data_IF_974100359905
#
_entry.id   IF_974100359905
#
_cell.length_a   1.000
_cell.length_b   1.000
_cell.length_c   1.000
_cell.angle_alpha   90.00
_cell.angle_beta   90.00
_cell.angle_gamma   90.00
#
_symmetry.space_group_name_H-M   'P 1'
#
loop_
_entity.id
_entity.type
_entity.pdbx_description
1 polymer ?
#
# COMPACT_ATOMS: atom_id res chain seq x y z
N UNK A 1 14.54 18.17 -29.67
CA UNK A 1 15.33 17.60 -29.50
C UNK A 1 15.31 17.51 -27.67
N UNK A 2 14.92 16.74 -27.13
CA UNK A 2 15.39 16.37 -25.64
C UNK A 2 15.84 14.98 -26.09
N UNK A 3 17.01 14.89 -25.96
CA UNK A 3 18.00 14.16 -25.78
C UNK A 3 17.44 13.80 -24.72
N UNK A 4 17.05 12.13 -24.79
CA UNK A 4 17.00 11.46 -23.69
C UNK A 4 18.74 10.57 -23.40
N UNK A 5 19.17 10.67 -22.63
CA UNK A 5 20.63 9.80 -22.11
C UNK A 5 19.86 8.39 -22.46
N UNK A 6 20.87 8.06 -23.54
CA UNK A 6 21.31 6.45 -23.63
C UNK A 6 21.22 5.39 -22.78
N UNK A 7 20.51 5.75 -21.74
CA UNK A 7 20.66 4.57 -20.46
C UNK A 7 19.35 4.44 -19.60
N UNK A 8 17.86 5.55 -20.17
CA UNK A 8 16.83 4.73 -20.44
C UNK A 8 16.24 3.69 -20.87
N UNK A 9 16.36 2.51 -20.23
CA UNK A 9 15.82 1.25 -20.77
C UNK A 9 14.10 1.48 -20.07
N UNK A 10 13.26 0.68 -21.26
CA UNK A 10 12.00 0.77 -21.13
C UNK A 10 11.94 -0.07 -19.88
N UNK A 11 10.97 -0.48 -19.08
CA UNK A 11 10.36 -1.28 -17.99
C UNK A 11 9.09 -2.20 -18.89
N UNK A 12 10.00 -3.21 -19.06
CA UNK A 12 9.12 -4.15 -19.80
C UNK A 12 8.45 -5.49 -18.75
N UNK A 13 9.70 -5.52 -17.30
CA UNK A 13 8.88 -6.59 -16.11
C UNK A 13 9.51 -5.55 -15.06
N UNK A 14 8.46 -5.72 -14.25
CA UNK A 14 8.73 -5.66 -12.43
C UNK A 14 8.30 -6.29 -11.88
N UNK A 15 8.88 -6.23 -10.65
CA UNK A 15 9.13 -7.20 -9.22
C UNK A 15 8.10 -6.58 -8.30
N UNK A 16 6.92 -6.71 -8.48
CA UNK A 16 5.75 -6.01 -7.45
C UNK A 16 5.89 -6.78 -6.11
N UNK A 17 7.39 -6.10 -5.21
CA UNK A 17 7.38 -5.87 -3.93
C UNK A 17 6.74 -6.45 -2.73
N UNK A 18 5.94 -7.35 -2.69
CA UNK A 18 5.12 -7.25 -1.76
C UNK A 18 4.52 -8.99 -1.44
N UNK A 19 4.44 -9.61 -0.16
CA UNK A 19 3.96 -10.98 0.05
C UNK A 19 2.56 -10.95 0.01
N UNK A 20 1.84 -9.50 0.25
CA UNK A 20 0.29 -9.97 0.59
C UNK A 20 -0.08 -9.69 -0.74
N UNK A 21 -0.82 -10.81 -1.15
CA UNK A 21 -1.84 -11.01 -2.02
C UNK A 21 -2.67 -9.62 -2.55
N UNK A 22 -3.58 -8.98 -1.50
CA UNK A 22 -4.18 -7.91 -2.10
C UNK A 22 -3.75 -7.06 -2.30
N UNK A 23 -2.35 -6.64 -2.08
CA UNK A 23 -1.22 -5.31 -2.54
C UNK A 23 -0.98 -5.43 -4.08
N UNK A 24 -0.71 -7.16 -4.13
CA UNK A 24 0.05 -7.51 -5.17
C UNK A 24 -0.79 -7.07 -6.10
N UNK A 25 -2.34 -7.62 -5.99
CA UNK A 25 -3.47 -7.31 -6.97
C UNK A 25 -3.22 -6.16 -7.25
N UNK A 26 -3.61 -5.56 -6.31
CA UNK A 26 -4.03 -3.81 -6.70
C UNK A 26 -2.60 -3.09 -7.27
N UNK A 27 -1.56 -3.54 -6.99
CA UNK A 27 -0.17 -2.80 -8.04
C UNK A 27 -0.23 -3.02 -8.90
N UNK A 28 -0.75 -4.26 -9.44
CA UNK A 28 0.00 -5.14 -10.26
C UNK A 28 -1.42 -4.49 -11.44
N UNK A 29 -2.30 -4.31 -11.16
CA UNK A 29 -3.59 -3.60 -11.49
C UNK A 29 -3.57 -2.01 -12.30
N UNK A 30 -2.66 -1.56 -11.13
CA UNK A 30 -2.15 -0.08 -11.76
C UNK A 30 -1.46 0.20 -12.61
N UNK A 31 -0.47 -0.64 -12.43
CA UNK A 31 0.80 -0.75 -13.65
C UNK A 31 -0.17 -1.47 -15.00
N UNK A 32 0.79 -0.53 -15.66
CA UNK A 32 0.48 -1.03 -17.36
C UNK A 32 0.02 -1.77 -17.69
N UNK A 33 -0.66 -2.49 -18.48
CA UNK A 33 -0.99 -3.83 -18.78
C UNK A 33 0.22 -4.78 -19.56
N UNK A 34 0.98 -4.28 -20.47
CA UNK A 34 1.96 -4.37 -21.01
C UNK A 34 3.22 -4.88 -20.28
N UNK A 35 3.10 -4.63 -18.99
CA UNK A 35 4.59 -4.97 -18.34
C UNK A 35 3.97 -6.10 -17.64
N UNK A 36 5.15 -6.85 -17.74
CA UNK A 36 4.81 -8.35 -16.82
C UNK A 36 5.34 -8.01 -15.38
N UNK A 37 4.60 -8.62 -14.76
CA UNK A 37 4.65 -8.56 -12.89
C UNK A 37 4.77 -9.71 -12.48
N UNK A 38 5.70 -9.74 -11.78
CA UNK A 38 6.79 -10.38 -10.91
C UNK A 38 6.50 -10.65 -9.40
N UNK A 39 6.29 -11.85 -8.71
CA UNK A 39 6.05 -12.18 -7.56
C UNK A 39 7.54 -12.21 -6.86
N UNK A 40 7.67 -12.11 -5.66
CA UNK A 40 8.65 -12.66 -5.28
C UNK A 40 8.61 -13.88 -4.58
N UNK A 41 7.42 -14.60 -4.16
CA UNK A 41 6.80 -15.64 -4.02
C UNK A 41 7.66 -16.48 -5.61
N UNK A 42 7.36 -15.76 -6.73
CA UNK A 42 8.11 -16.99 -7.89
C UNK A 42 9.38 -16.95 -7.37
N UNK A 43 10.14 -15.74 -6.90
CA UNK A 43 11.43 -15.65 -7.16
C UNK A 43 12.20 -16.23 -5.61
N UNK A 44 10.95 -17.10 -4.87
CA UNK A 44 11.35 -17.36 -3.70
C UNK A 44 12.38 -16.94 -2.54
N UNK A 45 12.28 -15.59 -3.15
CA UNK A 45 12.47 -14.21 -2.23
C UNK A 45 11.74 -13.81 -0.91
N UNK A 46 12.41 -14.20 0.36
CA UNK A 46 11.57 -13.89 1.50
C UNK A 46 11.14 -12.49 1.50
N UNK A 47 10.27 -11.67 2.41
CA UNK A 47 10.23 -10.07 2.99
C UNK A 47 11.42 -9.73 3.81
N UNK A 48 11.87 -8.62 3.86
CA UNK A 48 13.16 -7.91 4.91
C UNK A 48 12.05 -7.80 6.14
N UNK A 49 12.91 -7.24 6.69
CA UNK A 49 12.71 -7.01 8.35
C UNK A 49 12.02 -5.84 7.82
N UNK A 50 10.89 -5.33 8.48
CA UNK A 50 10.77 -4.08 8.25
C UNK A 50 10.66 -2.95 9.77
N UNK A 51 11.70 -2.27 10.04
CA UNK A 51 12.28 -1.42 11.01
C UNK A 51 12.21 0.10 11.07
N UNK A 52 11.78 0.76 9.69
CA UNK A 52 11.96 1.95 9.42
C UNK A 52 10.82 2.50 10.66
N UNK A 53 11.04 3.53 10.37
CA UNK A 53 10.05 4.73 11.26
C UNK A 53 8.80 5.50 10.68
N UNK A 54 8.90 5.15 8.96
CA UNK A 54 7.32 6.09 8.66
C UNK A 54 7.26 5.18 7.53
N UNK A 55 5.94 5.25 6.84
CA UNK A 55 5.82 3.91 6.26
C UNK A 55 6.77 4.17 4.73
N UNK A 56 7.50 5.62 3.87
CA UNK A 56 8.41 6.31 3.31
C UNK A 56 9.40 5.24 3.61
N UNK A 57 10.04 5.15 5.17
CA UNK A 57 11.48 4.11 5.02
C UNK A 57 11.22 2.43 4.95
N UNK A 58 10.20 2.31 5.70
CA UNK A 58 9.69 1.12 5.26
C UNK A 58 9.16 0.60 3.54
N UNK A 59 8.75 1.20 3.16
CA UNK A 59 8.24 0.89 1.33
C UNK A 59 9.93 1.28 0.70
N UNK A 60 10.84 1.92 1.23
CA UNK A 60 12.09 1.99 0.99
C UNK A 60 12.55 1.08 1.16
N UNK A 61 13.31 0.44 2.40
CA UNK A 61 13.46 -0.57 2.67
C UNK A 61 13.06 -2.13 2.36
N UNK A 62 12.19 -2.22 1.93
CA UNK A 62 11.37 -3.25 0.98
C UNK A 62 11.79 -3.25 -0.92
N UNK A 63 11.83 -1.90 -1.25
CA UNK A 63 12.20 -2.35 -2.40
C UNK A 63 13.63 -1.99 -2.61
N UNK A 64 14.52 -1.56 -2.28
CA UNK A 64 15.59 -1.42 -2.03
C UNK A 64 16.27 -3.41 -1.96
N UNK A 65 15.43 -3.94 -0.60
CA UNK A 65 16.01 -5.48 -0.69
C UNK A 65 15.36 -6.29 -1.51
N UNK A 66 14.29 -6.05 -2.60
CA UNK A 66 13.83 -7.35 -3.60
C UNK A 66 14.66 -6.96 -4.72
N UNK A 67 15.15 -5.34 -4.93
CA UNK A 67 15.37 -5.48 -5.80
C UNK A 67 16.65 -5.62 -5.91
N UNK A 68 17.61 -5.61 -5.28
CA UNK A 68 19.10 -6.11 -4.95
C UNK A 68 18.76 -7.90 -5.00
N UNK A 69 17.84 -8.14 -4.64
CA UNK A 69 18.28 -9.20 -4.74
C UNK A 69 17.47 -10.61 -5.88
N UNK A 70 16.67 -9.61 -7.09
CA UNK A 70 16.11 -10.01 -7.76
C UNK A 70 16.96 -9.29 -8.94
N UNK A 71 17.44 -8.29 -8.56
CA UNK A 71 18.25 -7.48 -9.88
C UNK A 71 17.20 -6.94 -10.45
N UNK A 72 15.93 -6.83 -10.60
CA UNK A 72 14.37 -6.41 -11.32
C UNK A 72 14.61 -4.78 -10.32
N UNK A 73 14.00 -3.93 -11.63
CA UNK A 73 13.08 -3.08 -11.35
C UNK A 73 11.98 -2.95 -10.30
N UNK A 74 12.06 -2.79 -9.46
CA UNK A 74 10.92 -3.15 -7.91
C UNK A 74 10.54 -1.92 -7.71
N UNK A 75 8.98 -2.13 -7.86
CA UNK A 75 7.79 -1.72 -6.75
C UNK A 75 7.47 -2.25 -5.29
N UNK A 76 7.32 -1.77 -4.39
CA UNK A 76 7.20 -1.82 -2.94
C UNK A 76 6.12 -1.04 -2.75
N UNK A 77 5.39 -1.88 -1.83
CA UNK A 77 4.05 -1.07 -0.73
C UNK A 77 4.56 -0.89 0.46
N UNK A 78 4.20 0.22 1.29
CA UNK A 78 4.52 -0.01 2.73
C UNK A 78 2.91 0.77 3.02
N UNK A 79 1.74 0.41 3.52
CA UNK A 79 0.22 1.08 3.85
C UNK A 79 -0.19 0.14 5.35
N UNK A 80 -1.08 1.32 5.68
CA UNK A 80 -1.62 0.94 6.77
C UNK A 80 -2.91 2.26 7.24
N UNK A 81 -3.54 2.02 8.63
CA UNK A 81 -5.02 2.86 9.26
C UNK A 81 -4.12 3.28 10.15
N UNK A 82 -4.44 4.59 10.28
CA UNK A 82 -3.94 5.98 10.83
C UNK A 82 -5.51 6.07 11.84
N UNK A 83 -5.58 5.94 12.70
CA UNK A 83 -6.53 6.63 13.17
C UNK A 83 -7.14 7.77 14.61
N UNK A 84 -7.18 8.94 14.03
CA UNK A 84 -7.17 10.00 15.16
C UNK A 84 -7.06 10.13 16.87
N UNK A 85 -8.20 9.18 17.11
CA UNK A 85 -8.71 9.04 18.10
C UNK A 85 -7.75 8.08 19.09
N UNK A 86 -6.52 7.65 18.09
CA UNK A 86 -5.49 6.50 18.57
C UNK A 86 -4.13 7.38 18.40
N UNK A 87 -4.17 8.73 18.41
CA UNK A 87 -3.04 9.35 17.98
C UNK A 87 -2.22 8.54 16.92
N UNK A 88 -2.95 8.21 16.01
CA UNK A 88 -2.53 7.51 14.47
C UNK A 88 -2.03 5.92 14.59
N UNK A 89 -2.09 5.90 15.79
CA UNK A 89 -2.22 4.23 15.29
C UNK A 89 -3.19 3.48 15.46
N UNK A 90 -3.11 2.00 14.42
CA UNK A 90 -1.90 1.39 14.19
C UNK A 90 -0.85 1.49 13.41
N UNK A 91 -0.91 2.71 12.40
CA UNK A 91 -0.04 3.39 11.47
C UNK A 91 0.90 2.56 10.89
N UNK A 92 2.21 2.29 10.75
CA UNK A 92 3.12 1.37 10.18
C UNK A 92 3.14 -0.13 10.67
N UNK A 93 2.29 -0.17 11.83
CA UNK A 93 1.78 -1.51 12.80
C UNK A 93 0.87 -2.11 12.48
N UNK A 94 -0.09 -1.42 11.27
CA UNK A 94 -1.01 -1.98 11.26
C UNK A 94 -1.48 -3.64 10.69
N UNK A 95 -0.37 -4.04 10.22
CA UNK A 95 -0.08 -5.66 9.33
C UNK A 95 0.17 -6.21 11.24
N UNK A 96 1.17 -5.75 11.91
CA UNK A 96 2.36 -6.48 13.21
C UNK A 96 0.69 -6.83 14.08
N UNK A 97 -0.19 -5.85 14.68
CA UNK A 97 -1.26 -5.42 15.00
C UNK A 97 -2.33 -6.10 15.16
N UNK A 98 -2.74 -6.48 13.77
CA UNK A 98 -3.76 -7.54 13.46
C UNK A 98 -2.78 -9.00 13.37
N UNK A 99 -1.84 -9.54 13.16
CA UNK A 99 -1.31 -10.52 13.51
C UNK A 99 -1.31 -10.92 15.26
N UNK A 100 -0.97 -9.88 16.09
CA UNK A 100 -0.08 -10.18 17.61
C UNK A 100 -1.58 -10.30 17.71
N UNK A 101 -3.21 -10.21 17.19
CA UNK A 101 -4.84 -10.35 17.71
C UNK A 101 -4.94 -11.15 17.26
N UNK A 102 -4.54 -12.09 16.53
CA UNK A 102 -4.63 -13.33 15.68
C UNK A 102 -6.03 -13.13 14.28
N UNK A 103 -5.43 -12.19 13.61
CA UNK A 103 -5.96 -11.39 12.54
C UNK A 103 -6.93 -10.44 12.74
N UNK A 104 -7.25 -9.54 11.36
CA UNK A 104 -7.86 -8.51 11.15
C UNK A 104 -9.29 -7.93 11.51
N UNK A 105 -10.21 -9.23 11.74
CA UNK A 105 -11.29 -9.02 12.58
C UNK A 105 -10.91 -8.72 13.95
N UNK A 106 -10.20 -8.96 14.88
CA UNK A 106 -9.67 -9.19 16.01
C UNK A 106 -9.29 -7.75 16.53
N UNK A 107 -8.40 -7.39 15.36
CA UNK A 107 -7.52 -6.43 15.07
C UNK A 107 -8.71 -4.74 15.72
N UNK A 108 -9.92 -4.76 14.05
CA UNK A 108 -10.91 -4.34 14.17
C UNK A 108 -12.06 -4.03 15.07
N UNK A 109 -12.14 -5.10 15.67
CA UNK A 109 -12.82 -5.12 17.13
C UNK A 109 -12.12 -4.81 18.42
N UNK A 110 -10.99 -4.50 18.26
CA UNK A 110 -10.15 -3.97 19.32
C UNK A 110 -10.53 -2.30 18.91
N UNK A 111 -9.77 -1.84 17.51
CA UNK A 111 -9.68 0.02 17.68
C UNK A 111 -10.96 0.02 17.57
N UNK A 112 -12.23 -0.65 17.49
CA UNK A 112 -13.46 -0.02 17.45
C UNK A 112 -13.73 0.19 19.27
N UNK A 113 -13.59 -0.81 19.80
CA UNK A 113 -13.91 -0.77 21.44
C UNK A 113 -13.04 0.23 22.01
N UNK A 114 -11.58 0.60 21.80
CA UNK A 114 -10.60 1.55 22.02
C UNK A 114 -11.44 3.07 21.50
N UNK A 115 -11.84 3.27 20.61
CA UNK A 115 -12.05 4.87 20.13
C UNK A 115 -13.61 4.90 21.15
N UNK A 116 -14.51 3.96 21.10
CA UNK A 116 -15.54 3.63 21.72
C UNK A 116 -15.78 4.24 23.20
N UNK A 117 -14.62 4.09 23.72
CA UNK A 117 -14.14 4.34 24.95
C UNK A 117 -13.38 5.98 25.16
N UNK A 118 -12.66 6.10 24.47
CA UNK A 118 -12.29 7.63 24.33
C UNK A 118 -13.37 8.36 24.28
N UNK A 119 -14.04 8.23 23.37
CA UNK A 119 -15.23 8.92 23.08
C UNK A 119 -14.30 10.23 22.33
N UNK A 120 -13.22 10.52 21.50
CA UNK A 120 -13.07 11.67 20.42
C UNK A 120 -13.46 11.35 19.23
N UNK A 121 -14.28 11.17 18.40
CA UNK A 121 -14.98 10.74 17.14
C UNK A 121 -14.13 9.20 16.37
N UNK A 122 -14.49 9.55 15.27
CA UNK A 122 -13.73 7.86 14.43
C UNK A 122 -12.98 8.12 13.13
N UNK A 123 -12.71 9.62 13.20
CA UNK A 123 -11.37 9.91 12.08
C UNK A 123 -10.45 8.82 11.72
N UNK A 124 -10.13 8.74 10.41
CA UNK A 124 -9.34 7.86 10.04
C UNK A 124 -8.84 8.25 9.05
N UNK A 125 -7.90 7.81 8.64
CA UNK A 125 -7.13 7.36 6.95
C UNK A 125 -6.17 6.34 6.84
N UNK A 126 -6.15 6.07 5.82
CA UNK A 126 -5.59 5.19 4.74
C UNK A 126 -4.10 5.65 4.09
N UNK A 127 -3.11 5.03 4.53
CA UNK A 127 -1.80 5.92 3.92
C UNK A 127 -1.28 4.39 3.29
N UNK A 128 -0.80 4.87 1.97
CA UNK A 128 -0.06 3.73 1.06
C UNK A 128 1.43 4.96 0.47
N UNK A 129 2.47 4.04 1.27
CA UNK A 129 3.70 4.46 0.81
C UNK A 129 4.48 3.58 -0.64
N UNK A 130 4.43 4.17 -1.66
CA UNK A 130 4.95 3.08 -2.99
C UNK A 130 6.05 3.68 -3.12
N UNK A 131 7.19 2.88 -3.47
CA UNK A 131 8.64 2.71 -3.90
C UNK A 131 8.97 2.37 -4.91
N UNK A 132 9.49 3.06 -6.10
CA UNK A 132 10.18 2.11 -7.24
C UNK A 132 11.72 2.22 -7.34
N UNK A 133 12.50 1.06 -7.26
CA UNK A 133 13.84 0.76 -7.19
C UNK A 133 14.59 0.31 -8.60
N UNK A 134 15.18 0.90 -8.90
CA UNK A 134 16.19 0.04 -9.85
C UNK A 134 17.45 -0.19 -9.22
N UNK A 135 17.91 -1.17 -10.34
CA UNK A 135 19.12 -1.91 -9.64
C UNK A 135 20.64 -1.22 -9.46
N UNK A 136 20.14 -0.07 -10.24
CA UNK A 136 21.12 1.37 -10.77
C UNK A 136 21.50 1.81 -9.17
N UNK A 137 20.27 1.69 -8.08
CA UNK A 137 20.32 2.63 -6.74
C UNK A 137 19.33 3.44 -6.98
N UNK A 138 18.91 3.76 -8.43
CA UNK A 138 17.74 5.23 -8.03
C UNK A 138 16.70 4.40 -7.35
N UNK A 139 15.76 5.59 -7.09
CA UNK A 139 14.53 5.06 -6.31
C UNK A 139 13.59 6.43 -6.51
N UNK A 140 12.31 6.12 -6.54
CA UNK A 140 11.37 7.60 -6.39
C UNK A 140 10.19 6.64 -5.45
N UNK A 141 9.89 7.91 -4.65
CA UNK A 141 8.54 7.25 -3.20
C UNK A 141 7.74 8.23 -3.26
N UNK A 142 6.53 8.14 -3.16
CA UNK A 142 5.44 8.69 -3.45
C UNK A 142 4.10 7.93 -2.37
N UNK A 143 3.79 9.30 -1.96
CA UNK A 143 2.53 8.64 -0.76
C UNK A 143 1.00 9.35 -1.50
N UNK A 144 0.08 8.53 -0.64
CA UNK A 144 -1.35 8.27 -0.89
C UNK A 144 -1.80 8.47 0.27
N UNK A 145 -2.79 9.06 0.73
CA UNK A 145 -3.80 9.35 1.63
C UNK A 145 -5.17 9.49 1.36
N UNK A 146 -6.01 9.00 1.67
CA UNK A 146 -7.38 8.76 2.09
C UNK A 146 -8.02 9.27 3.24
N UNK A 147 -8.61 10.14 3.45
CA UNK A 147 -8.88 10.07 4.65
C UNK A 147 -10.61 10.00 4.67
N UNK A 148 -11.18 9.34 6.16
CA UNK A 148 -12.18 8.82 6.17
C UNK A 148 -12.94 8.55 7.39
N UNK A 149 -13.67 7.56 8.26
CA UNK A 149 -14.21 7.31 9.33
C UNK A 149 -14.26 6.54 9.27
N UNK A 150 -14.49 5.77 10.64
CA UNK A 150 -14.37 4.37 11.14
C UNK A 150 -16.05 4.20 11.45
N UNK A 151 -16.21 3.02 11.22
CA UNK A 151 -18.01 2.34 11.04
C UNK A 151 -18.03 1.26 11.68
N UNK A 152 -18.89 0.30 12.26
CA UNK A 152 -19.20 -1.43 12.42
C UNK A 152 -18.51 -1.86 11.15
N UNK A 153 -18.61 -3.19 11.26
CA UNK A 153 -17.70 -3.76 10.49
C UNK A 153 -18.98 -4.38 9.61
N UNK A 154 -18.58 -3.89 7.92
CA UNK A 154 -19.45 -3.93 6.92
C UNK A 154 -18.32 -4.57 5.86
N UNK A 155 -19.24 -5.91 4.91
CA UNK A 155 -18.63 -6.03 3.89
C UNK A 155 -17.78 -6.92 4.08
N UNK A 156 -17.76 -7.55 2.68
CA UNK A 156 -16.79 -8.73 2.87
C UNK A 156 -15.72 -8.69 2.03
N UNK A 157 -15.66 -7.57 0.77
CA UNK A 157 -14.57 -7.17 -0.69
C UNK A 157 -13.05 -6.92 0.06
N UNK A 158 -12.32 -6.91 -0.38
CA UNK A 158 -10.92 -6.18 0.23
C UNK A 158 -9.87 -7.11 0.49
N UNK A 159 -9.57 -6.30 1.86
CA UNK A 159 -8.79 -7.10 2.76
C UNK A 159 -8.84 -6.01 3.66
N UNK A 160 -7.75 -6.71 4.82
CA UNK A 160 -7.15 -5.65 5.75
C UNK A 160 -7.96 -4.69 6.82
N UNK A 161 -7.74 -3.98 6.96
CA UNK A 161 -9.07 -3.12 7.89
C UNK A 161 -10.08 -2.51 6.92
N UNK A 162 -10.67 -2.86 5.83
CA UNK A 162 -11.28 -2.62 4.87
C UNK A 162 -12.87 -2.71 5.56
N UNK A 163 -12.85 -3.85 5.84
CA UNK A 163 -14.25 -3.38 6.57
C UNK A 163 -14.95 -2.35 7.35
N UNK A 164 -14.04 -1.56 8.04
CA UNK A 164 -14.81 -0.23 9.05
C UNK A 164 -14.31 0.85 8.52
N UNK A 165 -13.74 1.27 7.58
CA UNK A 165 -13.41 2.48 7.02
C UNK A 165 -14.42 2.90 5.79
N UNK A 166 -14.84 4.28 6.34
CA UNK A 166 -15.52 4.70 5.04
C UNK A 166 -14.95 6.08 4.59
N UNK A 167 -14.47 5.87 3.32
CA UNK A 167 -14.06 7.04 3.09
C UNK A 167 -14.54 8.62 2.76
N UNK A 168 -14.18 9.76 3.06
CA UNK A 168 -14.91 10.76 3.08
C UNK A 168 -15.84 11.08 1.59
N UNK A 169 -17.06 11.74 1.77
CA UNK A 169 -17.42 11.30 0.54
C UNK A 169 -18.61 10.22 0.40
N UNK A 170 -18.33 9.74 0.87
CA UNK A 170 -18.95 8.05 0.70
C UNK A 170 -19.75 7.41 1.54
N UNK A 171 -20.52 6.27 1.66
CA UNK A 171 -21.83 5.88 2.75
C UNK A 171 -21.23 4.55 2.63
N UNK A 172 -20.45 3.59 1.61
CA UNK A 172 -19.73 2.66 2.08
C UNK A 172 -18.30 2.56 2.41
N UNK A 173 -18.35 0.92 2.70
CA UNK A 173 -16.99 0.87 3.29
C UNK A 173 -16.26 0.23 2.14
N UNK A 174 -14.93 0.39 2.30
CA UNK A 174 -14.25 0.06 1.55
C UNK A 174 -14.09 -1.63 1.02
N UNK A 175 -14.87 -2.39 2.14
CA UNK A 175 -14.81 -3.75 1.85
C UNK A 175 -16.47 -4.07 1.46
N UNK A 176 -17.86 -3.12 1.00
CA UNK A 176 -18.88 -3.31 0.47
C UNK A 176 -18.49 -2.48 -0.72
N UNK A 177 -17.70 -1.96 -1.32
CA UNK A 177 -17.27 -1.52 -2.37
C UNK A 177 -16.79 -2.93 -3.31
N UNK A 178 -17.53 -2.41 -4.45
CA UNK A 178 -17.03 -3.85 -5.68
C UNK A 178 -14.95 -3.32 -5.67
N UNK A 179 -14.30 -4.19 -6.25
CA UNK A 179 -13.09 -4.16 -6.29
C UNK A 179 -12.45 -3.49 -7.49
N UNK A 180 -13.13 -3.06 -8.64
CA UNK A 180 -13.05 -1.46 -9.42
C UNK A 180 -13.58 -0.36 -8.34
N UNK A 181 -14.47 -0.10 -7.94
CA UNK A 181 -14.90 1.06 -6.65
C UNK A 181 -13.92 1.41 -6.44
N UNK A 182 -13.46 0.33 -5.27
CA UNK A 182 -12.44 0.72 -4.34
C UNK A 182 -10.83 1.18 -5.18
N UNK A 183 -10.16 0.61 -6.29
CA UNK A 183 -9.22 0.86 -6.91
C UNK A 183 -9.42 2.15 -7.47
N UNK A 184 -10.50 2.88 -7.46
CA UNK A 184 -10.42 3.88 -8.19
C UNK A 184 -10.46 5.29 -7.26
N UNK A 185 -10.06 4.98 -6.25
CA UNK A 185 -10.25 5.97 -4.99
C UNK A 185 -9.26 5.78 -3.86
N UNK A 186 -8.66 4.54 -3.50
CA UNK A 186 -7.71 4.52 -2.52
C UNK A 186 -6.67 4.72 -2.37
N UNK A 187 -5.87 4.54 -1.42
CA UNK A 187 -4.46 4.90 -0.66
C UNK A 187 -3.75 4.98 -2.09
N UNK A 188 -3.76 3.78 -2.51
CA UNK A 188 -2.70 2.67 -3.33
C UNK A 188 -2.79 3.83 -4.74
N UNK A 189 -4.17 4.16 -4.98
CA UNK A 189 -4.22 4.50 -6.20
C UNK A 189 -3.80 5.72 -6.54
N UNK A 190 -3.99 6.77 -5.07
CA UNK A 190 -3.67 7.69 -5.02
C UNK A 190 -2.04 8.12 -5.11
N UNK A 191 -1.27 7.26 -4.44
CA UNK A 191 0.59 7.71 -4.10
C UNK A 191 0.75 7.08 -5.91
N UNK A 192 -0.08 5.48 -6.78
CA UNK A 192 0.28 5.60 -7.61
C UNK A 192 0.32 6.58 -8.90
N UNK A 193 -0.95 7.19 -9.10
CA UNK A 193 -0.91 8.69 -9.60
C UNK A 193 0.13 9.30 -9.76
N UNK A 194 0.75 9.79 -8.58
CA UNK A 194 1.74 10.71 -8.11
C UNK A 194 2.90 10.19 -8.85
N UNK A 195 3.26 8.90 -8.62
CA UNK A 195 4.78 7.86 -8.72
C UNK A 195 4.47 8.21 -10.31
N UNK A 196 3.48 7.73 -10.92
CA UNK A 196 3.19 7.66 -12.62
C UNK A 196 3.46 8.43 -13.35
N UNK A 197 3.45 10.14 -12.66
CA UNK A 197 3.78 11.10 -13.10
C UNK A 197 5.21 11.58 -13.44
N UNK A 198 6.01 10.58 -12.91
CA UNK A 198 7.73 10.87 -12.52
C UNK A 198 8.00 9.42 -13.42
N UNK A 199 7.17 8.52 -13.50
CA UNK A 199 7.55 7.13 -14.27
C UNK A 199 6.83 6.84 -15.32
N UNK A 200 6.20 7.85 -15.75
CA UNK A 200 5.28 7.30 -16.91
C UNK A 200 6.76 7.15 -18.57
N UNK A 201 7.55 7.81 -18.41
CA UNK A 201 8.33 7.78 -19.48
C UNK A 201 9.37 6.70 -20.00
N UNK A 202 9.54 6.00 -19.21
CA UNK A 202 10.26 4.60 -18.86
C UNK A 202 9.20 3.36 -18.84
N UNK A 203 7.68 3.84 -19.11
CA UNK A 203 6.52 2.19 -20.22
C UNK A 203 6.39 2.73 -21.68
#
# INVERSE_FOLDING_TARGET
NILFPDHMQKIDKILVGTHNKGKFIEISDLLPKKVKKISPIDLGIKSPIENGKTFEENSEIKAEFFCKNSNLVTLSDDSGLEVDALNGEPGIFSSRFADDLGGFENAMKRILEKIKKINKGSKAQFISSLTIQWPDGKKITEKGVIKGSLTDIRGKNGFGYDPIFVPEGYSKTFAEMNYEEKLKIDHRQIAYKKLYNKIKVYF
#
